data_IF_578193972750
#
_entry.id   IF_578193972750
#
_cell.length_a   1.000
_cell.length_b   1.000
_cell.length_c   1.000
_cell.angle_alpha   90.00
_cell.angle_beta   90.00
_cell.angle_gamma   90.00
#
_symmetry.space_group_name_H-M   'P 1'
#
loop_
_entity.id
_entity.type
_entity.pdbx_description
1 polymer ?
#
# COMPACT_ATOMS: atom_id res chain seq x y z
N UNK A 1 -5.09 25.98 14.59
CA UNK A 1 -4.89 24.78 15.41
C UNK A 1 -5.52 23.95 14.94
N UNK A 2 -5.43 22.75 14.14
CA UNK A 2 -6.09 21.68 13.21
C UNK A 2 -6.77 21.37 14.64
N UNK A 3 -8.31 21.30 15.04
CA UNK A 3 -8.73 20.61 15.83
C UNK A 3 -9.26 18.92 16.08
N UNK A 4 -8.35 18.42 15.09
CA UNK A 4 -8.43 17.14 15.38
C UNK A 4 -7.18 16.06 15.62
N UNK A 5 -6.36 16.51 16.45
CA UNK A 5 -5.35 15.94 16.65
C UNK A 5 -6.15 15.60 18.13
N UNK A 6 -6.44 14.00 18.13
CA UNK A 6 -6.44 13.04 19.43
C UNK A 6 -5.65 13.07 20.03
N UNK A 7 -5.35 13.93 21.55
CA UNK A 7 -4.44 13.85 22.39
C UNK A 7 -4.65 13.07 22.98
N UNK A 8 -6.18 12.19 23.24
CA UNK A 8 -5.99 10.75 24.29
C UNK A 8 -5.21 9.82 23.93
N UNK A 9 -4.71 9.80 22.42
CA UNK A 9 -3.81 8.76 21.73
C UNK A 9 -2.11 9.01 21.62
N UNK A 10 -1.90 10.24 22.51
CA UNK A 10 -0.69 10.71 22.35
C UNK A 10 0.33 10.22 24.02
N UNK A 11 1.36 9.96 23.80
CA UNK A 11 2.02 9.74 25.03
C UNK A 11 2.61 10.74 25.40
N UNK A 12 2.66 11.39 26.39
CA UNK A 12 3.18 12.81 26.56
C UNK A 12 3.96 12.94 27.36
N UNK A 13 4.62 11.52 28.37
CA UNK A 13 5.82 11.49 28.94
C UNK A 13 7.23 10.43 28.57
N UNK A 14 6.16 10.22 27.53
CA UNK A 14 7.45 8.76 26.59
C UNK A 14 7.38 7.54 27.53
N UNK A 15 6.66 7.08 27.77
CA UNK A 15 6.37 5.84 28.86
C UNK A 15 6.52 4.42 28.53
N UNK A 16 5.44 4.65 27.08
CA UNK A 16 5.15 4.19 26.50
C UNK A 16 3.87 3.35 26.42
N UNK A 17 2.85 4.28 27.51
CA UNK A 17 1.32 4.63 28.00
C UNK A 17 0.91 5.55 26.78
N UNK A 18 -0.37 5.75 26.30
CA UNK A 18 -0.85 6.67 25.84
C UNK A 18 -1.75 7.72 27.18
N UNK A 19 -1.65 9.22 26.74
CA UNK A 19 -2.42 9.54 27.85
C UNK A 19 -4.38 8.96 28.49
N UNK A 20 -4.58 8.53 26.88
CA UNK A 20 -6.10 7.90 27.56
C UNK A 20 -5.81 6.83 28.37
N UNK A 21 -5.51 5.40 28.20
CA UNK A 21 -4.59 4.42 28.95
C UNK A 21 -4.24 4.50 30.63
N UNK A 22 -3.38 6.26 30.50
CA UNK A 22 -3.39 6.14 32.07
C UNK A 22 -4.40 6.81 32.47
N UNK A 23 -5.29 7.56 31.80
CA UNK A 23 -6.43 7.94 32.50
C UNK A 23 -7.72 7.14 33.20
N UNK A 24 -6.98 5.91 31.85
CA UNK A 24 -8.24 4.64 32.50
C UNK A 24 -7.88 3.70 33.82
N UNK A 25 -6.70 3.93 33.42
CA UNK A 25 -5.44 2.78 34.76
C UNK A 25 -5.54 4.01 36.10
N UNK A 26 -5.89 5.48 36.08
CA UNK A 26 -5.45 6.45 37.01
C UNK A 26 -4.11 6.60 37.08
N UNK A 27 -3.17 6.51 36.70
CA UNK A 27 -2.53 7.24 36.04
C UNK A 27 -1.88 8.65 36.06
N UNK A 28 -0.87 9.29 35.61
CA UNK A 28 -1.06 10.80 34.95
C UNK A 28 -0.17 10.98 34.08
N UNK A 29 -1.17 11.67 33.11
CA UNK A 29 -0.51 11.70 31.65
C UNK A 29 0.65 13.07 31.51
N UNK A 30 1.46 13.04 32.16
CA UNK A 30 2.64 13.62 32.49
C UNK A 30 3.63 13.48 33.41
N UNK A 31 3.50 12.75 34.10
CA UNK A 31 4.46 11.75 34.65
C UNK A 31 4.78 10.29 34.42
N UNK A 32 5.78 9.89 33.83
CA UNK A 32 6.23 8.54 33.31
C UNK A 32 6.16 7.46 34.66
N UNK A 33 6.15 8.01 36.21
CA UNK A 33 6.04 7.44 36.90
C UNK A 33 5.30 7.65 38.01
N UNK A 34 4.12 7.53 38.30
CA UNK A 34 2.61 7.95 38.73
C UNK A 34 3.11 7.86 40.16
N UNK A 35 3.21 7.08 40.74
CA UNK A 35 3.75 6.80 42.08
C UNK A 35 5.22 6.98 42.88
N UNK A 36 5.95 6.77 42.13
CA UNK A 36 7.41 7.79 42.10
C UNK A 36 8.10 6.58 42.84
N UNK A 37 7.55 5.15 42.45
CA UNK A 37 8.55 3.62 43.00
C UNK A 37 9.72 3.67 42.04
N UNK A 38 10.02 3.68 40.65
CA UNK A 38 11.16 3.97 39.96
C UNK A 38 10.74 3.14 38.91
N UNK A 39 9.48 2.43 38.82
CA UNK A 39 9.11 1.77 37.69
C UNK A 39 8.03 2.65 36.51
N UNK A 40 8.03 2.31 35.28
CA UNK A 40 7.59 3.21 34.63
C UNK A 40 6.06 3.06 34.38
N UNK A 41 4.98 3.78 34.39
CA UNK A 41 3.43 3.27 34.41
C UNK A 41 3.46 2.47 33.04
N UNK A 42 4.02 2.16 31.64
CA UNK A 42 3.97 1.52 30.69
C UNK A 42 4.56 0.09 31.21
N UNK A 43 5.50 0.38 31.90
CA UNK A 43 5.90 -1.40 32.28
C UNK A 43 4.95 -1.86 33.14
N UNK A 44 4.71 -1.43 34.26
CA UNK A 44 3.55 -1.37 35.59
C UNK A 44 2.74 -2.28 34.59
N UNK A 45 1.95 -1.70 33.60
CA UNK A 45 1.05 -2.19 33.43
C UNK A 45 0.53 -3.44 32.29
N UNK A 46 2.36 -3.80 31.47
CA UNK A 46 2.47 -5.00 31.51
C UNK A 46 2.71 -5.97 32.03
N UNK A 47 3.63 -5.62 33.63
CA UNK A 47 3.56 -6.47 34.05
C UNK A 47 2.29 -7.41 34.74
N UNK A 48 1.49 -6.32 35.24
CA UNK A 48 0.44 -6.41 35.88
C UNK A 48 -0.82 -7.32 34.77
N UNK A 49 -0.81 -7.11 33.45
CA UNK A 49 -1.56 -7.89 33.12
C UNK A 49 -0.76 -9.67 32.13
N UNK A 50 0.82 -9.45 32.78
CA UNK A 50 0.84 -10.93 32.46
C UNK A 50 1.01 -11.12 33.53
N UNK A 51 1.03 -10.86 34.98
CA UNK A 51 0.69 -11.41 35.82
C UNK A 51 -0.75 -12.15 36.27
N UNK A 52 -1.72 -11.41 35.51
CA UNK A 52 -3.34 -12.26 35.10
C UNK A 52 -2.98 -13.56 34.63
N UNK A 53 -1.99 -13.24 33.58
CA UNK A 53 -1.84 -15.00 32.98
C UNK A 53 -1.08 -15.84 33.60
N UNK A 54 -0.61 -15.63 35.04
CA UNK A 54 0.11 -16.45 35.36
C UNK A 54 -0.85 -17.16 37.18
N UNK A 55 -1.62 -17.84 37.23
CA UNK A 55 -2.05 -18.50 38.58
C UNK A 55 -1.21 -18.59 39.43
N UNK A 56 -0.18 -18.59 39.16
CA UNK A 56 0.95 -18.85 40.46
C UNK A 56 1.52 -17.69 41.17
N UNK A 57 1.31 -16.27 40.71
CA UNK A 57 1.49 -14.68 41.38
C UNK A 57 -0.01 -14.26 41.79
N UNK A 58 0.15 -13.42 42.48
CA UNK A 58 -0.97 -12.56 43.01
C UNK A 58 -1.59 -11.74 41.90
N UNK A 59 -2.78 -11.94 41.83
CA UNK A 59 -3.26 -11.04 40.45
C UNK A 59 -3.06 -9.42 41.19
N UNK A 60 -1.98 -8.79 40.44
CA UNK A 60 -2.26 -7.38 40.02
C UNK A 60 -2.85 -7.04 39.13
N UNK A 61 -3.84 -5.73 40.14
CA UNK A 61 -4.33 -4.70 38.64
C UNK A 61 -3.56 -3.91 38.27
N UNK A 62 -3.61 -3.60 36.83
CA UNK A 62 -3.13 -2.18 36.19
C UNK A 62 -3.46 -1.18 36.70
N UNK A 63 -4.27 -0.34 37.36
CA UNK A 63 -4.73 0.30 38.51
C UNK A 63 -3.69 0.08 39.70
N UNK A 64 -3.22 -0.79 40.08
CA UNK A 64 -2.93 -0.92 41.65
C UNK A 64 -1.24 -0.76 40.94
N UNK A 65 -0.63 -1.32 40.15
CA UNK A 65 0.58 -0.83 39.80
C UNK A 65 0.99 0.73 39.71
N UNK A 66 -0.09 0.76 38.58
CA UNK A 66 0.39 2.51 38.29
C UNK A 66 0.11 3.30 39.81
N UNK A 67 -0.56 3.09 40.71
CA UNK A 67 -0.83 3.53 41.75
C UNK A 67 -0.18 3.60 42.98
N UNK A 68 0.29 2.53 43.14
CA UNK A 68 0.75 1.76 44.22
C UNK A 68 2.28 0.73 44.44
N UNK A 69 3.17 2.05 44.70
CA UNK A 69 4.15 1.03 45.16
C UNK A 69 4.86 -0.50 45.67
N UNK A 70 3.71 -1.31 45.89
CA UNK A 70 3.11 -1.82 46.67
C UNK A 70 1.89 -2.72 45.85
N UNK A 71 1.68 -3.48 44.93
CA UNK A 71 0.94 -3.57 44.07
C UNK A 71 0.45 -4.90 44.27
N UNK A 72 0.91 -6.11 44.15
CA UNK A 72 0.43 -7.07 45.18
C UNK A 72 -0.01 -7.20 46.90
N UNK A 73 0.43 -6.15 46.85
CA UNK A 73 -0.20 -5.75 48.55
C UNK A 73 0.65 -7.04 49.94
N UNK A 74 2.08 -7.62 49.39
CA UNK A 74 2.74 -8.47 50.46
C UNK A 74 3.27 -7.94 51.35
N UNK A 75 3.29 -6.47 51.30
CA UNK A 75 4.24 -5.68 52.01
C UNK A 75 6.14 -5.10 52.06
N UNK A 76 6.12 -5.60 50.50
CA UNK A 76 7.73 -5.10 49.77
C UNK A 76 7.45 -4.50 48.89
N UNK A 77 8.27 -3.61 48.62
CA UNK A 77 8.15 -2.68 47.53
C UNK A 77 8.37 -3.25 46.28
N UNK A 78 8.06 -3.28 45.05
CA UNK A 78 8.10 -3.90 43.89
C UNK A 78 8.88 -3.55 42.87
N UNK A 79 9.08 -2.15 42.77
CA UNK A 79 10.85 -1.70 43.00
C UNK A 79 11.88 -2.35 43.61
N UNK A 80 11.77 -2.39 45.14
CA UNK A 80 12.99 -2.69 45.73
C UNK A 80 12.86 -4.10 45.70
N UNK A 81 12.21 -5.20 44.97
CA UNK A 81 12.07 -6.50 44.95
C UNK A 81 12.75 -7.24 43.56
N UNK A 82 11.98 -6.54 42.27
CA UNK A 82 11.68 -6.63 41.22
C UNK A 82 13.59 -5.40 40.70
N UNK A 83 13.41 -4.31 40.96
CA UNK A 83 14.19 -3.38 40.89
C UNK A 83 12.99 -2.35 39.70
N UNK A 84 14.29 -1.78 39.40
CA UNK A 84 13.18 -0.37 38.71
C UNK A 84 12.65 -0.69 37.45
N UNK A 85 13.61 -2.00 36.30
CA UNK A 85 13.57 -2.34 34.95
C UNK A 85 12.83 -3.54 35.53
N UNK A 86 12.03 -4.01 36.32
CA UNK A 86 11.24 -5.32 36.46
C UNK A 86 12.03 -6.54 36.55
N UNK A 87 13.35 -6.56 37.19
CA UNK A 87 14.54 -7.49 36.48
C UNK A 87 15.29 -8.69 35.45
N UNK A 88 14.63 -6.83 34.53
CA UNK A 88 15.05 -7.34 33.46
C UNK A 88 14.15 -7.99 32.35
N UNK A 89 12.60 -7.93 32.91
CA UNK A 89 11.45 -8.35 32.42
C UNK A 89 11.47 -7.95 30.85
N UNK A 90 12.83 -8.77 30.33
CA UNK A 90 12.38 -8.61 28.94
C UNK A 90 11.16 -8.99 28.09
N UNK A 91 9.80 -8.17 27.87
CA UNK A 91 8.98 -8.64 27.50
C UNK A 91 9.29 -9.37 26.19
N UNK A 92 10.20 -10.04 25.65
CA UNK A 92 10.24 -11.06 24.55
C UNK A 92 8.99 -12.13 24.53
N UNK A 93 8.57 -11.91 23.79
CA UNK A 93 7.36 -12.69 23.15
C UNK A 93 8.01 -13.72 23.40
N UNK A 94 7.38 -15.03 24.28
CA UNK A 94 7.89 -16.38 24.29
C UNK A 94 8.16 -16.93 22.93
N UNK A 95 9.31 -16.86 22.28
CA UNK A 95 10.03 -17.48 21.17
C UNK A 95 10.94 -18.70 22.20
N UNK A 96 10.05 -19.96 22.91
CA UNK A 96 11.32 -20.72 23.80
C UNK A 96 11.51 -21.79 22.87
N UNK A 97 12.62 -21.50 22.15
CA UNK A 97 13.62 -22.69 22.09
C UNK A 97 14.92 -22.09 21.00
N UNK A 98 16.12 -22.12 21.67
CA UNK A 98 17.19 -22.28 21.24
C UNK A 98 17.73 -21.71 19.92
N UNK A 99 18.16 -20.61 19.82
CA UNK A 99 19.70 -20.01 19.20
C UNK A 99 19.95 -19.04 20.07
N UNK A 100 21.40 -18.65 20.73
CA UNK A 100 21.94 -17.85 21.33
C UNK A 100 22.07 -17.00 19.34
N UNK A 101 20.99 -16.38 19.01
CA UNK A 101 21.40 -15.64 17.98
C UNK A 101 22.34 -14.39 18.36
N UNK A 102 23.42 -14.56 18.92
CA UNK A 102 24.15 -13.59 19.00
C UNK A 102 24.33 -12.28 18.16
N UNK A 103 23.94 -10.91 19.27
CA UNK A 103 23.66 -9.20 18.63
C UNK A 103 24.83 -8.70 19.05
N UNK A 104 26.35 -8.52 18.32
CA UNK A 104 27.43 -8.13 18.67
C UNK A 104 27.56 -6.76 18.97
N UNK A 105 26.22 -6.16 17.63
CA UNK A 105 25.64 -4.23 18.43
C UNK A 105 25.06 -3.89 19.40
N UNK A 106 24.21 -4.78 19.90
CA UNK A 106 23.19 -4.77 20.68
C UNK A 106 21.95 -3.28 19.96
N UNK A 107 22.18 -3.74 18.20
CA UNK A 107 20.85 -2.92 17.81
C UNK A 107 19.58 -3.08 17.68
N UNK A 108 19.44 -4.80 18.51
CA UNK A 108 17.87 -5.28 18.35
C UNK A 108 17.93 -6.28 16.82
N UNK A 109 18.57 -6.34 16.21
CA UNK A 109 18.80 -7.43 15.07
C UNK A 109 19.51 -8.57 15.14
N UNK A 110 19.81 -9.95 15.22
CA UNK A 110 20.79 -11.00 15.36
C UNK A 110 21.61 -10.78 14.21
N UNK A 111 22.83 -10.96 14.49
CA UNK A 111 24.11 -11.16 13.56
C UNK A 111 23.54 -11.60 12.02
N UNK A 112 22.60 -12.41 12.20
CA UNK A 112 22.07 -14.08 10.90
C UNK A 112 21.18 -12.92 10.12
N UNK A 113 20.82 -11.94 10.36
CA UNK A 113 19.39 -11.27 9.71
C UNK A 113 20.44 -9.48 9.77
N UNK A 114 21.47 -9.29 9.92
CA UNK A 114 21.93 -8.20 10.45
C UNK A 114 23.20 -7.89 9.16
N UNK A 115 22.70 -6.26 8.11
CA UNK A 115 23.58 -6.48 7.53
C UNK A 115 24.80 -5.21 7.69
N UNK A 116 24.30 -4.78 9.13
CA UNK A 116 25.40 -3.60 9.23
C UNK A 116 26.03 -3.51 10.99
N UNK A 117 26.82 -5.16 10.58
CA UNK A 117 27.27 -5.63 12.48
C UNK A 117 28.16 -3.88 13.16
N UNK A 118 27.70 -3.24 13.29
CA UNK A 118 28.96 -2.34 13.82
C UNK A 118 27.36 -1.07 14.09
N UNK A 119 26.34 -1.27 14.00
CA UNK A 119 25.42 -0.08 14.12
C UNK A 119 25.56 0.62 15.74
N UNK A 120 25.16 1.93 16.05
CA UNK A 120 25.57 2.53 17.37
C UNK A 120 24.06 2.15 17.88
N UNK A 121 23.98 1.53 19.63
CA UNK A 121 22.87 1.05 19.85
C UNK A 121 22.15 2.49 19.92
N UNK A 122 20.80 2.06 20.20
CA UNK A 122 19.82 3.19 20.67
C UNK A 122 19.76 4.50 19.18
N UNK A 123 20.14 3.69 18.08
CA UNK A 123 19.77 4.41 16.63
C UNK A 123 18.81 3.49 16.24
N UNK A 124 18.24 4.53 15.41
CA UNK A 124 16.51 4.11 14.72
C UNK A 124 17.52 2.86 13.44
N UNK A 125 17.04 1.68 13.45
CA UNK A 125 18.20 1.13 12.41
C UNK A 125 16.69 0.21 11.43
N UNK A 126 16.62 0.25 10.69
CA UNK A 126 15.70 -1.17 8.96
C UNK A 126 15.60 -1.97 9.66
N UNK A 127 14.60 -2.72 8.61
CA UNK A 127 14.66 -4.15 8.64
C UNK A 127 15.92 -4.93 8.96
N UNK A 128 17.05 -4.78 8.43
CA UNK A 128 18.50 -5.21 7.87
C UNK A 128 19.21 -4.64 9.09
N UNK A 129 19.31 -4.15 10.20
CA UNK A 129 19.87 -3.41 11.46
C UNK A 129 20.89 -2.12 10.42
N UNK A 130 20.70 -1.63 9.38
CA UNK A 130 21.11 -0.62 8.93
C UNK A 130 20.73 0.87 9.65
N UNK A 131 21.89 1.57 10.38
CA UNK A 131 21.18 2.86 10.49
C UNK A 131 21.00 4.06 9.48
N UNK A 132 20.22 5.30 9.04
CA UNK A 132 20.34 6.10 8.32
C UNK A 132 21.95 6.61 7.68
N UNK A 133 22.95 6.33 8.61
CA UNK A 133 24.02 7.16 8.57
C UNK A 133 24.75 6.05 7.57
N UNK A 134 24.79 4.44 8.23
CA UNK A 134 25.17 3.89 7.32
C UNK A 134 24.59 3.20 6.36
N UNK A 135 23.94 3.02 5.95
CA UNK A 135 22.89 3.43 4.41
C UNK A 135 22.98 4.08 3.54
N UNK A 136 23.11 5.70 4.47
CA UNK A 136 23.93 6.71 3.19
C UNK A 136 25.29 6.20 2.94
N UNK A 137 26.34 5.57 3.70
CA UNK A 137 27.66 5.30 3.20
C UNK A 137 27.49 3.55 2.15
N UNK A 138 26.67 3.15 2.45
CA UNK A 138 26.49 2.02 1.52
C UNK A 138 25.82 2.20 -0.17
N UNK A 139 25.25 3.45 -0.02
CA UNK A 139 24.85 4.16 -1.38
C UNK A 139 26.02 5.01 -1.99
N UNK A 140 27.06 5.49 -1.51
CA UNK A 140 28.20 5.97 -2.16
C UNK A 140 29.14 5.14 -2.17
N UNK A 141 29.74 3.44 -1.72
CA UNK A 141 30.40 2.35 -2.20
C UNK A 141 29.64 2.34 -3.30
N UNK A 142 28.68 1.54 -3.61
CA UNK A 142 27.43 0.95 -4.28
C UNK A 142 27.96 2.46 -6.26
N UNK A 143 28.20 3.38 -5.68
CA UNK A 143 28.82 4.42 -6.74
C UNK A 143 30.27 3.90 -7.37
N UNK A 144 31.14 3.41 -6.72
CA UNK A 144 32.47 2.98 -6.94
C UNK A 144 32.39 1.81 -7.88
N UNK A 145 31.61 0.75 -6.99
CA UNK A 145 31.72 -0.11 -7.80
C UNK A 145 30.49 -0.98 -8.95
N UNK A 146 29.69 0.60 -9.19
CA UNK A 146 28.97 0.00 -10.31
C UNK A 146 29.41 0.92 -11.64
N UNK A 147 30.23 1.35 -11.63
CA UNK A 147 30.83 2.37 -13.03
C UNK A 147 31.52 1.29 -14.17
N UNK A 148 31.24 0.15 -14.49
CA UNK A 148 31.18 0.06 -16.30
C UNK A 148 31.55 -0.70 -17.32
N UNK A 149 31.24 -1.76 -16.28
CA UNK A 149 31.93 -3.29 -17.26
C UNK A 149 30.66 -3.80 -17.71
N UNK A 150 29.85 -3.74 -17.20
CA UNK A 150 28.51 -5.31 -17.47
C UNK A 150 27.61 -4.16 -18.59
N UNK A 151 27.37 -3.18 -17.97
CA UNK A 151 26.49 -2.15 -19.29
C UNK A 151 27.00 -1.37 -20.71
N UNK A 152 28.31 -1.80 -20.69
CA UNK A 152 29.45 -1.16 -21.34
C UNK A 152 29.16 -2.28 -22.67
N UNK A 153 29.80 -3.63 -21.86
CA UNK A 153 29.77 -4.36 -23.00
C UNK A 153 28.48 -5.26 -23.53
N UNK A 154 27.50 -4.71 -22.68
CA UNK A 154 25.87 -4.88 -23.37
C UNK A 154 25.77 -4.11 -24.07
N UNK A 155 26.04 -2.62 -24.45
CA UNK A 155 25.68 -1.58 -25.51
C UNK A 155 26.91 -2.07 -26.97
N UNK A 156 27.43 -2.57 -26.37
CA UNK A 156 28.82 -2.71 -27.42
C UNK A 156 28.16 -4.16 -28.21
N UNK A 157 28.20 -5.32 -27.66
CA UNK A 157 27.12 -6.22 -27.94
C UNK A 157 25.88 -5.71 -28.46
N UNK A 158 25.05 -5.15 -28.49
CA UNK A 158 24.10 -4.85 -29.07
C UNK A 158 24.59 -3.88 -30.24
N UNK A 159 25.55 -3.03 -30.15
CA UNK A 159 25.36 -2.26 -31.74
C UNK A 159 26.55 -2.71 -32.64
N UNK A 160 27.28 -4.05 -32.32
CA UNK A 160 28.01 -5.41 -33.53
C UNK A 160 26.38 -6.36 -34.06
N UNK A 161 25.40 -6.44 -33.23
CA UNK A 161 24.32 -7.22 -33.14
C UNK A 161 23.63 -6.14 -34.60
N UNK A 162 23.37 -5.12 -34.47
CA UNK A 162 22.41 -4.11 -34.97
C UNK A 162 23.18 -3.81 -36.43
N UNK A 163 24.67 -3.81 -36.24
CA UNK A 163 25.46 -4.13 -37.21
C UNK A 163 25.73 -5.10 -38.41
N UNK A 164 25.83 -6.15 -37.33
CA UNK A 164 25.40 -7.68 -38.44
C UNK A 164 24.22 -7.90 -39.24
N UNK A 165 23.38 -7.32 -38.26
CA UNK A 165 21.79 -7.73 -38.81
C UNK A 165 21.41 -6.85 -40.13
N UNK A 166 22.21 -5.52 -39.84
CA UNK A 166 21.71 -4.31 -40.39
C UNK A 166 22.68 -4.57 -42.04
N UNK A 167 24.26 -5.46 -42.03
CA UNK A 167 24.90 -5.81 -43.09
C UNK A 167 24.46 -6.86 -43.72
N UNK A 168 23.58 -7.78 -42.60
CA UNK A 168 23.03 -9.26 -43.71
C UNK A 168 21.87 -9.13 -44.04
N UNK A 169 21.14 -7.80 -43.52
CA UNK A 169 20.27 -7.37 -44.67
C UNK A 169 20.46 -6.77 -46.16
N UNK A 170 20.76 -5.66 -45.84
CA UNK A 170 21.88 -5.56 -47.09
C UNK A 170 22.48 -6.56 -47.99
N UNK A 171 23.38 -7.35 -47.46
CA UNK A 171 23.51 -8.36 -48.53
C UNK A 171 22.54 -9.15 -48.86
N UNK A 172 21.19 -9.80 -47.98
CA UNK A 172 20.22 -10.28 -49.12
C UNK A 172 19.72 -8.98 -50.04
N UNK A 173 19.01 -8.62 -49.63
CA UNK A 173 18.91 -6.88 -50.69
C UNK A 173 19.24 -6.55 -51.56
N UNK A 174 20.80 -6.85 -51.72
CA UNK A 174 21.36 -6.57 -53.13
C UNK A 174 21.70 -7.77 -53.79
N UNK A 175 21.65 -9.07 -53.05
CA UNK A 175 21.16 -10.51 -53.81
C UNK A 175 19.74 -10.58 -54.60
N UNK A 176 19.17 -10.02 -53.79
CA UNK A 176 17.44 -9.89 -54.53
C UNK A 176 17.21 -9.44 -55.51
N UNK A 177 18.48 -7.83 -56.09
CA UNK A 177 18.21 -6.89 -56.65
C UNK A 177 18.94 -7.57 -58.08
N UNK A 178 19.95 -8.33 -58.06
CA UNK A 178 20.65 -9.23 -59.19
C UNK A 178 19.94 -10.19 -60.07
N UNK A 179 19.05 -10.65 -59.15
CA UNK A 179 17.79 -11.54 -59.85
C UNK A 179 16.30 -10.84 -60.03
N UNK A 180 16.13 -9.56 -59.66
CA UNK A 180 15.18 -8.39 -60.07
C UNK A 180 15.24 -8.28 -61.88
N UNK A 181 16.80 -7.95 -61.89
CA UNK A 181 16.76 -7.25 -63.34
C UNK A 181 16.69 -8.26 -64.06
N UNK A 182 16.56 -9.84 -64.38
CA UNK A 182 16.13 -10.70 -65.08
C UNK A 182 14.56 -10.92 -65.46
N UNK A 183 13.86 -10.52 -64.17
CA UNK A 183 12.66 -10.60 -64.28
C UNK A 183 12.16 -8.88 -64.60
N UNK A 184 12.39 -8.03 -64.30
CA UNK A 184 11.66 -6.75 -64.97
C UNK A 184 11.34 -6.80 -66.37
N UNK A 185 12.85 -7.24 -67.54
CA UNK A 185 11.79 -7.37 -68.34
C UNK A 185 10.51 -8.48 -68.72
N UNK A 186 9.56 -9.44 -67.69
CA UNK A 186 9.20 -10.03 -68.32
C UNK A 186 7.82 -9.88 -67.60
N UNK A 187 7.47 -8.51 -67.37
CA UNK A 187 6.41 -8.63 -66.47
C UNK A 187 5.61 -7.38 -66.83
N UNK A 188 5.81 -6.05 -68.17
CA UNK A 188 5.89 -4.71 -67.88
C UNK A 188 4.42 -4.37 -68.82
N UNK A 189 3.66 -5.47 -69.30
CA UNK A 189 2.65 -5.22 -70.01
C UNK A 189 1.77 -5.80 -70.49
N UNK A 190 1.40 -6.72 -69.62
CA UNK A 190 0.74 -7.87 -69.68
C UNK A 190 -0.68 -7.34 -68.10
N UNK A 191 -0.12 -6.65 -67.02
CA UNK A 191 -0.99 -6.65 -65.91
C UNK A 191 -2.04 -5.11 -65.97
N UNK A 192 -1.57 -3.96 -66.28
CA UNK A 192 -2.53 -2.71 -66.33
C UNK A 192 -3.36 -2.42 -66.86
N UNK A 193 -4.07 -3.65 -68.10
CA UNK A 193 -5.48 -3.40 -68.60
C UNK A 193 -6.62 -3.76 -67.79
N UNK A 194 -6.78 -4.29 -66.47
CA UNK A 194 -7.85 -4.52 -65.53
C UNK A 194 -8.49 -3.58 -64.50
N UNK A 195 -8.20 -2.67 -63.91
CA UNK A 195 -8.34 -2.38 -62.75
C UNK A 195 -9.23 -0.71 -62.47
N UNK A 196 -9.25 -0.24 -63.61
CA UNK A 196 -10.03 1.01 -64.19
C UNK A 196 -11.75 1.14 -63.75
N UNK A 197 -11.95 0.41 -63.02
CA UNK A 197 -13.36 0.66 -63.55
C UNK A 197 -14.74 0.39 -62.37
N UNK A 198 -14.66 0.29 -61.08
CA UNK A 198 -15.66 0.72 -59.99
C UNK A 198 -15.15 1.81 -59.18
N UNK A 199 -16.23 2.88 -59.05
CA UNK A 199 -16.32 4.08 -58.29
C UNK A 199 -17.27 3.62 -56.84
N UNK A 200 -16.70 4.16 -56.28
CA UNK A 200 -17.04 3.93 -54.62
C UNK A 200 -18.05 4.81 -53.73
N UNK A 201 -19.32 4.37 -53.33
CA UNK A 201 -20.54 5.03 -53.07
C UNK A 201 -20.60 5.58 -51.52
N UNK A 202 -20.75 6.32 -51.28
CA UNK A 202 -20.62 7.30 -49.76
C UNK A 202 -21.68 7.60 -49.09
N UNK A 203 -23.08 7.04 -49.15
CA UNK A 203 -24.04 6.93 -48.43
C UNK A 203 -24.16 6.50 -47.24
N UNK A 204 -23.50 6.05 -46.41
CA UNK A 204 -23.29 5.40 -45.42
C UNK A 204 -22.47 6.26 -43.84
N UNK A 205 -22.04 7.41 -44.36
CA UNK A 205 -21.35 8.34 -43.63
C UNK A 205 -22.58 9.57 -42.87
N UNK A 206 -23.52 9.38 -43.33
CA UNK A 206 -24.32 10.59 -42.73
C UNK A 206 -25.15 10.30 -41.12
N UNK A 207 -24.22 11.72 -39.83
CA UNK A 207 -24.80 11.36 -38.85
C UNK A 207 -26.22 12.01 -38.72
N UNK A 208 -27.35 12.07 -38.11
CA UNK A 208 -28.43 12.58 -37.87
C UNK A 208 -28.12 13.56 -37.07
N UNK A 209 -28.29 14.79 -37.47
CA UNK A 209 -28.76 15.64 -36.76
C UNK A 209 -29.57 16.18 -35.81
N UNK A 210 -29.98 15.85 -34.75
CA UNK A 210 -30.62 15.80 -33.88
C UNK A 210 -31.34 17.68 -33.48
N UNK A 211 -32.09 18.32 -34.25
CA UNK A 211 -33.20 19.23 -33.59
C UNK A 211 -33.89 18.93 -32.52
N UNK A 212 -33.12 19.61 -32.07
CA UNK A 212 -34.29 19.89 -30.36
C UNK A 212 -35.51 20.82 -29.83
N UNK A 213 -36.03 20.58 -30.65
CA UNK A 213 -37.52 21.06 -30.91
C UNK A 213 -39.05 20.16 -30.71
N UNK A 214 -38.26 18.76 -29.95
CA UNK A 214 -39.54 17.67 -29.84
C UNK A 214 -39.72 18.15 -28.77
N UNK A 215 -41.45 17.90 -28.40
CA UNK A 215 -42.28 18.38 -27.26
C UNK A 215 -41.71 17.72 -25.85
N UNK A 216 -41.22 18.46 -24.95
CA UNK A 216 -41.04 17.89 -23.61
C UNK A 216 -42.22 17.58 -22.92
N UNK A 217 -42.73 16.30 -22.94
CA UNK A 217 -43.70 15.64 -22.48
C UNK A 217 -42.91 14.21 -22.28
N UNK A 218 -42.11 14.08 -20.95
CA UNK A 218 -42.72 12.56 -20.20
C UNK A 218 -44.10 12.24 -20.15
N UNK A 219 -43.87 11.10 -21.34
CA UNK A 219 -45.18 10.30 -21.51
C UNK A 219 -45.34 10.11 -20.13
N UNK A 220 -46.98 9.21 -19.75
CA UNK A 220 -47.36 8.55 -18.33
C UNK A 220 -46.65 6.76 -18.11
N UNK A 221 -46.43 6.32 -19.61
CA UNK A 221 -46.25 5.02 -19.84
C UNK A 221 -44.42 5.06 -19.57
N UNK A 222 -43.69 6.39 -20.03
CA UNK A 222 -42.01 6.19 -19.41
C UNK A 222 -42.46 6.13 -17.75
N UNK A 223 -43.17 7.13 -17.25
CA UNK A 223 -42.87 6.75 -15.95
C UNK A 223 -43.50 5.49 -15.11
N UNK A 224 -43.95 4.71 -15.77
CA UNK A 224 -44.74 3.54 -15.26
C UNK A 224 -43.30 2.42 -15.49
N UNK A 225 -42.75 2.42 -15.82
CA UNK A 225 -41.46 2.01 -16.25
C UNK A 225 -40.02 2.48 -14.78
N UNK A 226 -40.66 3.04 -13.91
CA UNK A 226 -39.84 3.35 -12.89
C UNK A 226 -40.74 3.98 -11.96
N UNK A 227 -41.36 3.67 -11.09
CA UNK A 227 -42.47 3.71 -10.35
C UNK A 227 -42.10 4.15 -9.30
N UNK A 228 -41.25 5.27 -8.75
CA UNK A 228 -40.82 6.01 -7.87
C UNK A 228 -39.84 7.23 -8.07
N UNK A 229 -39.80 7.29 -9.41
CA UNK A 229 -39.14 8.84 -9.85
C UNK A 229 -40.04 10.08 -10.03
N UNK A 230 -39.88 10.74 -10.01
CA UNK A 230 -40.64 12.23 -10.72
C UNK A 230 -40.55 12.09 -11.94
N UNK A 231 -41.46 12.93 -12.72
CA UNK A 231 -41.24 13.46 -14.20
C UNK A 231 -40.28 14.17 -14.44
N UNK A 232 -40.02 15.26 -13.51
CA UNK A 232 -38.99 16.19 -13.83
C UNK A 232 -37.55 15.46 -13.30
N UNK A 233 -37.07 14.82 -12.43
CA UNK A 233 -36.53 13.81 -12.42
C UNK A 233 -35.68 12.87 -13.75
N UNK A 234 -36.84 12.18 -14.30
CA UNK A 234 -36.41 11.71 -15.61
C UNK A 234 -36.01 12.57 -17.14
N UNK A 235 -37.14 13.18 -17.04
CA UNK A 235 -36.33 14.84 -17.93
C UNK A 235 -34.75 15.00 -17.67
N UNK A 236 -34.76 15.24 -16.50
CA UNK A 236 -32.86 15.72 -16.52
C UNK A 236 -32.26 14.87 -17.22
N UNK A 237 -32.69 13.36 -16.91
CA UNK A 237 -31.81 12.06 -17.80
C UNK A 237 -31.74 12.08 -18.62
N UNK A 238 -33.01 12.24 -19.64
CA UNK A 238 -33.44 12.48 -20.69
C UNK A 238 -32.75 14.02 -21.36
N UNK A 239 -32.29 14.63 -20.37
CA UNK A 239 -31.88 15.93 -21.30
C UNK A 239 -30.47 15.92 -20.97
N UNK A 240 -29.88 14.92 -20.84
CA UNK A 240 -28.41 14.51 -20.28
C UNK A 240 -27.86 13.51 -21.31
N UNK A 241 -28.75 12.83 -22.49
CA UNK A 241 -28.52 12.24 -23.15
C UNK A 241 -28.66 10.48 -22.89
N UNK A 242 -29.13 10.31 -21.52
CA UNK A 242 -29.84 9.10 -21.42
C UNK A 242 -30.65 8.45 -22.43
N UNK A 243 -30.83 7.42 -22.45
CA UNK A 243 -32.25 6.27 -22.99
C UNK A 243 -33.04 5.98 -22.18
N UNK A 244 -34.43 5.84 -22.44
CA UNK A 244 -35.29 5.67 -21.24
C UNK A 244 -35.08 3.73 -20.80
N UNK A 245 -34.65 3.37 -22.18
CA UNK A 245 -34.40 1.96 -21.79
C UNK A 245 -33.35 1.64 -20.45
N UNK A 246 -32.11 2.71 -20.80
CA UNK A 246 -31.45 2.58 -19.69
C UNK A 246 -31.49 2.89 -18.41
N UNK A 247 -32.25 3.91 -18.18
CA UNK A 247 -32.77 4.45 -17.08
C UNK A 247 -33.91 3.36 -16.09
N UNK A 248 -34.65 2.71 -16.85
CA UNK A 248 -35.50 1.48 -16.51
C UNK A 248 -34.18 0.46 -15.99
N UNK A 249 -33.28 0.24 -16.71
CA UNK A 249 -32.32 -1.05 -16.53
C UNK A 249 -31.68 -0.67 -14.63
N UNK A 250 -31.07 0.41 -14.71
CA UNK A 250 -31.03 1.72 -14.13
C UNK A 250 -31.41 1.65 -12.38
N UNK A 251 -32.97 1.84 -12.67
CA UNK A 251 -33.62 1.79 -11.49
C UNK A 251 -33.84 0.64 -11.21
N UNK A 252 -34.07 -0.70 -11.80
CA UNK A 252 -34.53 -1.94 -11.42
C UNK A 252 -32.83 -2.35 -10.53
N UNK A 253 -31.52 -1.90 -11.14
CA UNK A 253 -30.66 -2.26 -10.49
C UNK A 253 -30.83 -1.81 -8.87
N UNK A 254 -31.05 -0.64 -8.99
CA UNK A 254 -30.93 0.76 -7.51
C UNK A 254 -32.01 -0.42 -6.13
N UNK A 255 -33.31 -0.85 -6.58
CA UNK A 255 -34.66 -1.51 -6.09
C UNK A 255 -34.33 -3.01 -5.91
N UNK A 256 -33.10 -3.75 -6.71
CA UNK A 256 -32.58 -5.00 -6.24
C UNK A 256 -31.31 -4.62 -5.11
N UNK A 257 -31.00 -3.39 -4.91
CA UNK A 257 -29.57 -3.50 -3.90
C UNK A 257 -30.29 -2.40 -3.34
N UNK A 258 -31.15 -1.91 -2.44
CA UNK A 258 -32.38 -1.36 -1.90
C UNK A 258 -33.96 -2.19 -1.40
N UNK A 259 -33.82 -3.45 -2.00
CA UNK A 259 -34.86 -4.49 -1.25
C UNK A 259 -34.70 -4.82 -0.64
N UNK A 260 -35.01 -4.68 0.54
CA UNK A 260 -34.50 -5.20 2.04
C UNK A 260 -34.61 -6.81 1.84
N UNK A 261 -33.73 -7.02 2.29
CA UNK A 261 -33.37 -8.54 2.46
C UNK A 261 -34.88 -9.60 3.14
N UNK A 262 -35.52 -10.01 2.79
CA UNK A 262 -36.95 -10.76 3.41
C UNK A 262 -36.07 -11.53 4.12
N UNK A 263 -35.56 -11.09 5.21
CA UNK A 263 -34.98 -12.40 6.49
C UNK A 263 -36.05 -13.76 6.24
N UNK A 264 -35.73 -14.77 5.24
CA UNK A 264 -35.82 -16.12 5.89
C UNK A 264 -35.04 -17.56 6.49
#
# INVERSE_FOLDING_TARGET
GDALSDESLLDMDDDGLTNFAEQLHGGDPNVADTDGDCILDGLEVAWALASALNTSMETITPSDAITMWDADGDGENDSEVLGCDLAGVDIVPEENNTAVSTDDDDDGIPNESDQCPDTPAEVATDTNGCSSQQRAELVEDSSENTSGESAQSFFMMLMIFALLLSGGAYIVLRGMRTESEDVKDAISEAAFADISTTPVNNENWQQPVLDGTGPSSVTPEMLAQVPGWTAEMVEQYLTQGWTMAQLATYYQEQVVQHSPEEQH
#
